data_IF_887334960880
#
_entry.id   IF_887334960880
#
_cell.length_a   1.000
_cell.length_b   1.000
_cell.length_c   1.000
_cell.angle_alpha   90.00
_cell.angle_beta   90.00
_cell.angle_gamma   90.00
#
_symmetry.space_group_name_H-M   'P 1'
#
loop_
_entity.id
_entity.type
_entity.pdbx_description
1 polymer ?
#
# COMPACT_ATOMS: atom_id res chain seq x y z
N UNK A 1 6.88 7.43 12.76
CA UNK A 1 6.60 6.56 11.55
C UNK A 1 6.13 5.16 11.51
N UNK A 2 4.93 4.63 10.78
CA UNK A 2 4.77 3.24 10.93
C UNK A 2 5.20 2.82 9.78
N UNK A 3 5.94 1.44 10.40
CA UNK A 3 6.22 0.56 9.10
C UNK A 3 5.21 -0.45 8.39
N UNK A 4 4.57 -0.44 7.55
CA UNK A 4 3.34 -1.16 6.54
C UNK A 4 3.94 -2.26 5.91
N UNK A 5 4.78 -2.21 5.09
CA UNK A 5 5.72 -3.31 4.66
C UNK A 5 7.21 -3.27 3.83
N UNK A 6 7.10 -3.93 3.50
CA UNK A 6 8.90 -3.82 2.60
C UNK A 6 8.32 -3.55 1.02
N UNK A 7 9.37 -3.03 0.07
CA UNK A 7 8.88 -2.76 -1.39
C UNK A 7 8.95 -3.84 -1.92
N UNK A 8 10.02 -5.07 -1.47
CA UNK A 8 9.60 -6.56 -2.08
C UNK A 8 8.41 -7.28 -1.85
N UNK A 9 7.38 -6.56 -0.68
CA UNK A 9 5.98 -7.28 -1.05
C UNK A 9 4.69 -6.88 -1.88
N UNK A 10 5.45 -5.93 -2.56
CA UNK A 10 4.16 -5.70 -3.48
C UNK A 10 5.17 -4.91 -4.75
N UNK A 11 4.79 -6.14 -5.48
CA UNK A 11 5.33 -6.28 -6.89
C UNK A 11 4.98 -5.49 -7.68
N UNK A 12 5.32 -5.03 -9.03
CA UNK A 12 5.00 -3.92 -9.91
C UNK A 12 3.71 -4.10 -10.43
N UNK A 13 3.19 -3.52 -10.42
CA UNK A 13 1.27 -3.45 -11.08
C UNK A 13 0.17 -4.41 -9.89
N UNK A 14 0.70 -4.89 -8.61
CA UNK A 14 0.39 -5.41 -7.38
C UNK A 14 -0.37 -4.27 -6.56
N UNK A 15 -1.10 -4.30 -5.45
CA UNK A 15 -1.83 -3.89 -4.84
C UNK A 15 -1.93 -4.62 -3.42
N UNK A 16 -1.78 -3.86 -2.10
CA UNK A 16 -1.81 -4.44 -1.09
C UNK A 16 -2.48 -3.55 0.23
N UNK A 17 -3.59 -4.28 0.79
CA UNK A 17 -4.39 -3.70 1.55
C UNK A 17 -3.85 -3.52 2.72
N UNK A 18 -3.48 -2.08 3.57
CA UNK A 18 -3.01 -1.83 5.36
C UNK A 18 -4.18 -1.74 5.84
N UNK A 19 -4.37 -2.17 7.07
CA UNK A 19 -5.05 -1.28 8.03
C UNK A 19 -3.94 -0.65 8.65
N UNK A 20 -5.02 0.61 9.59
CA UNK A 20 -3.57 1.83 10.62
C UNK A 20 -4.87 2.07 11.09
N UNK A 21 -4.87 2.30 12.05
CA UNK A 21 -5.39 3.13 12.95
C UNK A 21 -6.99 3.07 12.66
N UNK A 22 -8.11 1.64 12.37
CA UNK A 22 -9.15 1.95 11.92
C UNK A 22 -9.22 2.64 10.30
N UNK A 23 -8.06 3.12 9.40
CA UNK A 23 -7.95 3.06 8.52
C UNK A 23 -7.67 2.20 7.04
N UNK A 24 -8.64 2.13 6.18
CA UNK A 24 -8.13 0.91 5.39
C UNK A 24 -7.12 1.76 4.30
N UNK A 25 -5.97 1.71 4.16
CA UNK A 25 -5.33 2.19 3.04
C UNK A 25 -4.70 1.15 2.21
N UNK A 26 -4.85 1.23 0.75
CA UNK A 26 -4.03 0.74 -0.05
C UNK A 26 -2.74 0.99 -0.73
N UNK A 27 -2.35 0.11 -0.91
CA UNK A 27 -0.74 0.19 -1.66
C UNK A 27 -0.70 -0.34 -3.06
N UNK A 28 -0.31 0.43 -3.62
CA UNK A 28 0.14 0.09 -5.12
C UNK A 28 1.24 1.00 -5.42
N UNK A 29 2.27 -0.38 -6.33
CA UNK A 29 3.43 -0.19 -6.72
C UNK A 29 2.85 0.21 -8.62
N UNK A 30 3.07 1.64 -8.85
CA UNK A 30 2.87 2.05 -10.40
C UNK A 30 4.54 2.14 -10.72
N UNK A 31 4.99 1.77 -11.98
CA UNK A 31 6.77 2.06 -12.40
C UNK A 31 7.57 1.91 -11.45
N UNK A 32 7.65 1.03 -10.03
CA UNK A 32 8.51 0.78 -9.46
C UNK A 32 8.42 1.70 -8.34
N UNK A 33 7.01 2.50 -8.36
CA UNK A 33 6.98 3.47 -7.36
C UNK A 33 5.55 3.51 -6.77
N UNK A 34 5.66 3.64 -5.28
CA UNK A 34 4.31 3.23 -3.95
C UNK A 34 4.15 4.28 -3.72
N UNK A 35 2.47 4.60 -4.08
CA UNK A 35 1.51 4.85 -3.77
C UNK A 35 0.54 4.68 -2.66
N UNK A 36 0.25 5.51 -1.79
CA UNK A 36 -0.87 4.79 -0.87
C UNK A 36 -1.97 5.90 -1.05
N UNK A 37 -3.18 5.17 -1.05
CA UNK A 37 -4.55 5.66 -1.36
C UNK A 37 -5.77 5.38 -0.31
N UNK A 38 -6.90 6.12 0.12
CA UNK A 38 -7.83 5.08 0.86
C UNK A 38 -8.11 3.83 -0.10
N UNK A 39 -8.33 2.51 0.88
CA UNK A 39 -9.10 1.61 0.53
C UNK A 39 -10.90 1.40 0.61
N UNK A 40 -11.24 3.03 0.00
CA UNK A 40 -12.94 2.90 0.12
C UNK A 40 -13.22 3.65 -1.47
N UNK A 41 -14.17 3.66 -1.86
CA UNK A 41 -14.80 3.98 -3.06
C UNK A 41 -15.62 5.22 -2.47
#
# INVERSE_FOLDING_TARGET
MIKVASKSEIKEGQMKKVEIQDKEILLVNVKGKIYAIENKC
#
